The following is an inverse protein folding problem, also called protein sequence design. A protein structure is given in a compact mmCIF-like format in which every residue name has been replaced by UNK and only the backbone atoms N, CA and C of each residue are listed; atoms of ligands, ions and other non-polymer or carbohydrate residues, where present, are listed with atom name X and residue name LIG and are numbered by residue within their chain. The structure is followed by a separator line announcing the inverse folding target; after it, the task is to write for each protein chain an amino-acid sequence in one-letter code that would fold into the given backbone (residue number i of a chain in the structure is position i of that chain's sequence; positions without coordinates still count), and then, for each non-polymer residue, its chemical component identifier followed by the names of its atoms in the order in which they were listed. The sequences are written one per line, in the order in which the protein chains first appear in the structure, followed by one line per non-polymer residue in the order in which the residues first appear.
data_IF_618208127896
#
_entry.id   IF_618208127896
#
_cell.length_a   1.000
_cell.length_b   1.000
_cell.length_c   1.000
_cell.angle_alpha   90.00
_cell.angle_beta   90.00
_cell.angle_gamma   90.00
#
_symmetry.space_group_name_H-M   'P 1'
#
loop_
_entity.id
_entity.type
_entity.pdbx_description
1 polymer ?
#
# COMPACT_ATOMS: atom_id res chain seq x y z
N UNK A 1 -10.55 8.86 -7.89
CA UNK A 1 -9.02 8.33 -8.29
C UNK A 1 -9.21 7.59 -9.85
N UNK A 2 -8.51 7.32 -10.47
CA UNK A 2 -8.33 6.41 -11.53
C UNK A 2 -6.88 6.13 -11.89
N UNK A 3 -6.94 4.96 -12.26
CA UNK A 3 -4.95 4.81 -12.44
C UNK A 3 -5.18 3.47 -13.55
N UNK A 4 -4.00 3.92 -14.76
CA UNK A 4 -3.78 2.87 -15.46
C UNK A 4 -2.42 3.41 -15.98
N UNK A 5 -2.38 2.28 -16.92
CA UNK A 5 -1.87 2.47 -18.13
C UNK A 5 -2.05 3.37 -19.82
N UNK A 6 -3.41 3.38 -19.70
CA UNK A 6 -3.59 3.65 -21.20
C UNK A 6 -5.16 4.65 -20.02
N UNK A 7 -5.42 5.35 -20.86
CA UNK A 7 -6.82 6.02 -20.58
C UNK A 7 -7.92 4.87 -21.52
N UNK A 8 -9.20 4.66 -20.67
CA UNK A 8 -10.11 3.72 -21.14
C UNK A 8 -10.42 3.88 -22.22
N UNK A 9 -10.31 4.63 -23.35
CA UNK A 9 -10.61 4.88 -24.71
C UNK A 9 -9.48 4.03 -25.33
N UNK A 10 -8.23 4.21 -24.98
CA UNK A 10 -6.53 3.45 -25.58
C UNK A 10 -6.96 2.25 -25.39
N UNK A 11 -7.10 2.06 -23.98
CA UNK A 11 -7.47 0.73 -23.51
C UNK A 11 -8.62 -0.25 -25.12
N UNK A 12 -9.72 0.36 -24.98
CA UNK A 12 -10.42 -0.54 -25.91
C UNK A 12 -9.92 -0.37 -27.74
N UNK A 13 -9.63 1.13 -27.72
CA UNK A 13 -8.81 0.75 -29.16
C UNK A 13 -7.56 -0.36 -29.54
N UNK A 14 -7.19 -1.16 -28.44
CA UNK A 14 -5.86 -1.71 -28.52
C UNK A 14 -6.56 -2.89 -28.76
N UNK A 15 -7.21 -3.25 -27.47
CA UNK A 15 -7.79 -4.58 -26.61
C UNK A 15 -8.93 -4.82 -27.42
N UNK A 16 -9.93 -3.81 -27.36
CA UNK A 16 -11.31 -4.02 -28.02
C UNK A 16 -11.38 -3.65 -29.63
N UNK A 17 -10.75 -4.29 -30.36
CA UNK A 17 -11.18 -4.07 -32.15
C UNK A 17 -12.18 -3.90 -32.50
N UNK A 18 -13.39 -3.31 -33.79
CA UNK A 18 -14.34 -3.32 -33.86
C UNK A 18 -14.70 -4.85 -33.98
N UNK A 19 -14.11 -5.68 -34.34
CA UNK A 19 -14.71 -7.16 -35.13
C UNK A 19 -15.23 -7.64 -33.13
N UNK A 20 -14.32 -7.30 -32.07
CA UNK A 20 -14.94 -7.76 -31.08
C UNK A 20 -16.17 -7.12 -30.50
N UNK A 21 -15.50 -5.82 -30.83
CA UNK A 21 -17.29 -5.08 -30.52
C UNK A 21 -18.72 -5.55 -31.53
N UNK A 22 -18.32 -5.68 -32.59
CA UNK A 22 -19.48 -6.32 -33.12
C UNK A 22 -19.80 -7.87 -32.37
N UNK A 23 -18.92 -8.70 -32.42
CA UNK A 23 -19.53 -9.58 -31.88
C UNK A 23 -20.13 -9.72 -30.51
N UNK A 24 -19.63 -8.38 -29.45
CA UNK A 24 -20.75 -8.34 -28.51
C UNK A 24 -21.72 -7.85 -28.81
N UNK A 25 -21.85 -7.04 -29.99
CA UNK A 25 -23.63 -6.85 -30.46
C UNK A 25 -24.18 -7.59 -30.74
N UNK A 26 -23.40 -8.50 -31.11
CA UNK A 26 -24.75 -9.73 -32.14
C UNK A 26 -25.24 -10.62 -30.58
N UNK A 27 -24.12 -10.51 -29.19
CA UNK A 27 -24.97 -11.67 -28.36
C UNK A 27 -25.27 -10.71 -27.42
N UNK A 28 -25.32 -9.29 -27.43
CA UNK A 28 -26.05 -8.57 -26.07
C UNK A 28 -27.55 -7.61 -26.93
N UNK A 29 -27.28 -7.68 -27.99
CA UNK A 29 -28.37 -7.09 -28.81
C UNK A 29 -29.48 -7.85 -29.24
N UNK A 30 -30.80 -8.11 -28.14
CA UNK A 30 -32.01 -8.89 -28.70
C UNK A 30 -32.08 -9.09 -30.36
N UNK A 31 -31.88 -7.35 -30.41
CA UNK A 31 -33.30 -7.27 -31.87
C UNK A 31 -31.88 -7.22 -33.08
N UNK A 32 -30.43 -7.40 -32.77
CA UNK A 32 -29.68 -8.17 -33.61
C UNK A 32 -29.53 -9.31 -33.46
N UNK A 33 -29.51 -10.21 -32.70
CA UNK A 33 -30.07 -11.40 -32.43
C UNK A 33 -31.06 -11.96 -33.48
N UNK A 34 -32.32 -10.95 -33.33
CA UNK A 34 -33.43 -12.06 -33.81
C UNK A 34 -33.37 -11.55 -35.15
N UNK A 35 -33.24 -10.54 -35.78
CA UNK A 35 -32.86 -9.89 -37.34
C UNK A 35 -31.64 -11.06 -38.03
N UNK A 36 -30.72 -11.58 -37.65
CA UNK A 36 -29.98 -12.40 -37.70
C UNK A 36 -30.37 -13.94 -37.79
N UNK A 37 -31.38 -14.56 -36.81
CA UNK A 37 -32.35 -15.16 -37.23
C UNK A 37 -33.10 -15.63 -38.06
N UNK A 38 -33.63 -14.38 -38.07
CA UNK A 38 -34.42 -14.39 -39.41
C UNK A 38 -34.20 -14.20 -40.59
N UNK A 39 -32.82 -14.40 -40.75
CA UNK A 39 -31.83 -14.17 -42.25
C UNK A 39 -31.47 -13.08 -42.61
N UNK A 40 -32.12 -11.38 -42.18
CA UNK A 40 -32.44 -10.45 -42.66
C UNK A 40 -31.01 -9.86 -42.56
N UNK A 41 -29.89 -9.90 -43.62
CA UNK A 41 -28.53 -9.57 -43.27
C UNK A 41 -28.67 -7.91 -43.16
N UNK A 42 -29.52 -7.66 -44.19
CA UNK A 42 -29.40 -6.07 -44.28
C UNK A 42 -29.67 -4.96 -43.03
N UNK A 43 -31.32 -5.69 -42.66
CA UNK A 43 -31.54 -5.25 -41.46
C UNK A 43 -30.79 -5.44 -40.39
N UNK A 44 -29.96 -6.34 -40.05
CA UNK A 44 -29.31 -6.47 -39.35
C UNK A 44 -27.94 -5.70 -39.09
N UNK A 45 -27.32 -5.47 -40.56
CA UNK A 45 -26.30 -4.06 -40.56
C UNK A 45 -26.59 -3.63 -40.39
N UNK A 46 -27.32 -2.89 -40.76
CA UNK A 46 -28.08 -1.30 -40.20
C UNK A 46 -28.26 -1.11 -38.95
N UNK A 47 -28.63 -2.36 -38.21
CA UNK A 47 -28.90 -2.34 -36.67
C UNK A 47 -26.93 -2.52 -36.66
N UNK A 48 -26.29 -3.50 -36.25
CA UNK A 48 -25.32 -3.24 -36.27
C UNK A 48 -24.41 -1.97 -36.14
N UNK A 49 -24.30 -0.83 -37.34
CA UNK A 49 -23.75 -0.14 -37.80
C UNK A 49 -24.28 0.74 -36.52
N UNK A 50 -25.55 0.96 -36.46
CA UNK A 50 -26.35 2.05 -35.70
C UNK A 50 -26.01 1.98 -34.21
N UNK A 51 -25.46 1.01 -33.91
CA UNK A 51 -25.36 -0.07 -32.28
C UNK A 51 -23.99 0.47 -32.28
N UNK A 52 -22.79 0.89 -33.00
CA UNK A 52 -21.22 0.65 -32.68
C UNK A 52 -21.11 1.91 -31.94
N UNK A 53 -21.47 2.87 -31.75
CA UNK A 53 -21.32 3.91 -30.83
C UNK A 53 -21.18 3.66 -29.65
N UNK A 54 -22.75 3.29 -29.20
CA UNK A 54 -22.95 2.81 -27.81
C UNK A 54 -22.16 1.56 -27.63
N UNK A 55 -21.80 0.50 -28.04
CA UNK A 55 -20.64 -0.56 -27.43
C UNK A 55 -19.58 -0.27 -27.62
N UNK A 56 -19.38 0.46 -28.18
CA UNK A 56 -17.94 1.60 -27.96
C UNK A 56 -17.96 2.23 -26.81
N UNK A 57 -18.46 3.26 -26.11
CA UNK A 57 -18.77 3.76 -24.89
C UNK A 57 -18.74 2.70 -23.34
N UNK A 58 -20.01 1.54 -24.71
CA UNK A 58 -20.26 0.28 -22.64
C UNK A 58 -18.55 -0.32 -22.80
N UNK A 59 -17.90 -0.47 -24.21
CA UNK A 59 -16.41 -0.53 -23.82
C UNK A 59 -15.71 0.04 -23.02
N UNK A 60 -15.72 1.16 -23.18
CA UNK A 60 -14.85 2.39 -22.78
C UNK A 60 -15.00 2.47 -20.98
N UNK A 61 -16.42 2.05 -20.69
CA UNK A 61 -16.69 2.47 -19.19
C UNK A 61 -16.50 0.73 -18.74
N UNK A 62 -16.37 -0.43 -19.74
CA UNK A 62 -15.83 -1.35 -18.81
C UNK A 62 -14.27 -1.13 -18.79
N UNK A 63 -13.50 -0.43 -19.40
CA UNK A 63 -12.31 -0.25 -19.36
C UNK A 63 -11.88 0.66 -18.13
N UNK A 64 -12.55 1.77 -18.24
CA UNK A 64 -12.95 2.15 -16.67
C UNK A 64 -13.06 1.62 -15.19
N UNK A 65 -13.91 0.74 -15.48
CA UNK A 65 -14.27 -0.31 -14.23
C UNK A 65 -12.71 -1.13 -13.89
N UNK A 66 -11.90 -1.05 -14.02
CA UNK A 66 -10.42 -1.60 -14.05
C UNK A 66 -9.69 -0.70 -13.26
N UNK A 67 -9.63 0.73 -13.67
CA UNK A 67 -9.16 1.68 -13.37
C UNK A 67 -9.47 2.39 -11.75
N UNK A 68 -10.21 1.28 -10.91
CA UNK A 68 -10.99 1.97 -9.81
C UNK A 68 -9.72 1.59 -8.32
N UNK A 69 -9.89 2.60 -7.73
CA UNK A 69 -8.54 2.33 -6.35
C UNK A 69 -8.85 1.24 -5.49
N UNK A 70 -10.21 0.55 -5.53
CA UNK A 70 -10.09 -0.51 -5.18
C UNK A 70 -9.74 -1.75 -5.86
N UNK A 71 -9.70 -1.47 -6.90
CA UNK A 71 -8.27 -2.47 -7.86
C UNK A 71 -7.28 -2.10 -7.70
N UNK A 72 -6.63 -0.94 -7.30
CA UNK A 72 -5.49 -0.55 -6.94
C UNK A 72 -4.80 -1.11 -5.55
N UNK A 73 -5.88 -1.16 -5.32
CA UNK A 73 -5.74 -1.71 -3.23
C UNK A 73 -5.72 -3.63 -3.53
N UNK A 74 -6.34 -4.11 -4.17
CA UNK A 74 -6.22 -5.86 -4.24
C UNK A 74 -5.16 -5.65 -4.98
N UNK A 75 -4.90 -5.11 -5.98
CA UNK A 75 -3.13 -5.53 -6.17
C UNK A 75 -2.09 -5.25 -5.93
N UNK A 76 -2.13 -4.29 -4.79
CA UNK A 76 -0.96 -3.93 -3.59
C UNK A 76 -0.83 -2.34 -4.07
N UNK A 77 -0.52 -2.12 -4.97
CA UNK A 77 -0.12 -1.31 -5.69
C UNK A 77 0.09 0.20 -5.18
N UNK A 78 -1.34 0.15 -3.96
CA UNK A 78 -1.17 0.88 -2.70
C UNK A 78 -1.46 0.44 -1.69
N UNK A 79 -1.21 1.39 -0.74
CA UNK A 79 -1.57 1.16 0.72
C UNK A 79 -3.20 1.10 1.46
N UNK A 80 -4.00 2.13 0.69
CA UNK A 80 -5.02 2.28 0.94
C UNK A 80 -5.58 3.25 0.54
N UNK A 81 -7.24 3.95 0.35
CA UNK A 81 -7.94 4.60 -0.22
C UNK A 81 -8.34 5.38 0.92
N UNK A 82 -8.43 7.05 0.58
CA UNK A 82 -8.67 8.02 1.54
C UNK A 82 -9.75 8.52 0.86
N UNK A 83 -10.62 9.06 1.89
CA UNK A 83 -11.83 10.18 1.28
C UNK A 83 -11.16 11.47 1.22
N UNK A 84 -11.60 12.06 0.13
CA UNK A 84 -11.23 13.78 0.64
C UNK A 84 -11.36 14.70 1.65
N UNK A 85 -12.50 14.32 2.13
CA UNK A 85 -13.17 14.85 3.18
C UNK A 85 -12.29 14.82 4.22
N UNK A 86 -11.83 13.32 5.11
CA UNK A 86 -10.60 13.09 5.66
C UNK A 86 -9.39 13.30 5.31
N UNK A 87 -8.71 13.38 4.19
CA UNK A 87 -7.65 13.48 3.56
C UNK A 87 -6.77 14.35 4.81
N UNK A 88 -6.98 15.28 5.04
CA UNK A 88 -5.80 16.39 5.63
C UNK A 88 -5.86 15.59 7.18
N UNK A 89 -6.79 15.08 7.44
CA UNK A 89 -6.15 14.62 9.06
C UNK A 89 -5.78 13.45 8.81
N UNK A 90 -5.71 12.32 8.09
CA UNK A 90 -5.53 10.93 8.11
C UNK A 90 -3.80 11.03 7.38
N UNK A 91 -4.07 12.02 6.22
CA UNK A 91 -2.15 11.87 5.65
C UNK A 91 -1.50 12.69 7.11
N UNK A 92 -1.89 13.20 7.43
CA UNK A 92 -0.88 14.58 8.43
C UNK A 92 -0.75 13.75 9.68
N UNK A 93 -1.77 12.46 9.59
CA UNK A 93 -1.22 11.72 11.01
C UNK A 93 -0.31 10.61 10.16
N UNK A 94 -0.04 10.28 9.36
CA UNK A 94 0.73 9.24 8.51
C UNK A 94 1.86 9.92 8.57
N UNK A 95 2.08 11.36 8.22
CA UNK A 95 3.40 12.40 7.67
C UNK A 95 4.09 12.23 9.24
N UNK A 96 3.22 12.84 10.26
CA UNK A 96 3.86 13.06 11.67
C UNK A 96 4.17 11.56 12.13
N UNK A 97 3.49 10.21 11.87
CA UNK A 97 4.08 9.13 11.88
C UNK A 97 5.64 9.20 11.48
N UNK A 98 5.36 8.79 10.43
CA UNK A 98 6.96 8.57 9.45
C UNK A 98 7.85 9.64 9.46
N UNK A 99 7.88 10.43 10.30
CA UNK A 99 9.04 11.28 10.68
C UNK A 99 9.30 11.07 12.20
N UNK A 100 8.69 10.79 12.69
CA UNK A 100 9.28 10.50 14.30
C UNK A 100 9.51 8.55 13.88
N UNK A 101 8.85 8.12 13.81
CA UNK A 101 9.80 6.76 13.44
C UNK A 101 10.36 6.72 12.60
N UNK A 102 11.12 7.33 11.71
CA UNK A 102 11.87 7.53 10.66
C UNK A 102 12.85 8.23 11.86
N UNK A 103 13.02 9.02 12.80
CA UNK A 103 14.14 9.40 13.66
C UNK A 103 14.75 8.54 14.50
N UNK A 104 13.45 7.74 14.86
CA UNK A 104 13.91 6.69 16.21
C UNK A 104 14.52 5.82 15.49
N UNK A 105 13.93 5.06 13.97
CA UNK A 105 14.68 4.40 13.62
C UNK A 105 16.53 4.66 13.23
N UNK A 106 16.28 6.12 12.97
CA UNK A 106 17.70 6.77 12.00
C UNK A 106 18.55 6.61 13.28
N UNK A 107 18.19 7.32 14.56
CA UNK A 107 19.27 6.75 15.87
C UNK A 107 19.71 5.39 16.13
N UNK A 108 18.51 4.77 16.08
CA UNK A 108 19.06 2.90 16.45
C UNK A 108 19.98 2.90 15.29
N UNK A 109 20.40 2.93 13.86
CA UNK A 109 21.24 2.66 13.42
C UNK A 109 22.39 3.27 13.44
N UNK A 110 22.34 4.88 13.67
CA UNK A 110 23.54 5.30 14.02
C UNK A 110 24.28 4.61 14.98
N UNK A 111 23.47 3.97 16.26
CA UNK A 111 23.97 3.36 17.57
C UNK A 111 25.04 2.10 16.46
N UNK A 112 24.63 1.73 15.69
CA UNK A 112 25.53 0.16 15.19
C UNK A 112 25.54 0.09 13.61
N UNK A 113 26.47 1.38 13.37
CA UNK A 113 26.52 1.91 11.63
C UNK A 113 26.66 -0.12 11.03
N UNK A 114 26.23 0.21 9.91
CA UNK A 114 26.52 -0.80 9.16
C UNK A 114 25.80 -2.19 9.70
N UNK A 115 25.56 -2.18 10.73
CA UNK A 115 25.38 -4.05 11.27
C UNK A 115 23.71 -3.93 11.56
N UNK A 116 22.51 -2.96 11.73
CA UNK A 116 21.19 -2.98 11.59
C UNK A 116 20.53 -2.34 10.52
N UNK A 117 19.80 -3.39 10.26
CA UNK A 117 18.72 -2.91 9.13
C UNK A 117 18.05 -2.09 9.53
N UNK A 118 17.23 -1.11 8.32
CA UNK A 118 15.98 -0.44 8.31
C UNK A 118 14.82 -1.11 8.97
N UNK A 119 14.42 -2.80 8.63
CA UNK A 119 13.31 -3.79 9.09
C UNK A 119 13.51 -3.81 10.46
N UNK A 120 14.61 -4.45 10.72
CA UNK A 120 14.98 -4.54 12.17
C UNK A 120 15.12 -3.69 12.91
N UNK A 121 15.41 -2.51 12.28
CA UNK A 121 15.23 -0.68 13.48
C UNK A 121 14.10 -1.06 13.68
N UNK A 122 13.02 -0.33 12.95
CA UNK A 122 11.86 -0.74 12.75
C UNK A 122 10.98 -1.24 13.74
N UNK A 123 11.43 -2.87 14.07
CA UNK A 123 11.36 -3.45 14.34
C UNK A 123 11.11 -3.50 15.68
N UNK A 124 12.67 -2.93 16.11
CA UNK A 124 13.31 -2.40 17.72
C UNK A 124 12.12 -1.47 18.51
N UNK A 125 11.49 -0.33 17.28
CA UNK A 125 10.90 1.12 17.54
C UNK A 125 9.46 0.55 17.79
N UNK A 126 8.91 -0.72 17.02
CA UNK A 126 7.34 -1.11 17.15
C UNK A 126 7.54 -1.62 18.80
N UNK A 127 8.96 -2.83 18.99
CA UNK A 127 9.01 -3.43 20.15
C UNK A 127 8.51 -2.45 21.46
N UNK A 128 9.33 -1.32 21.31
CA UNK A 128 9.13 -0.22 22.34
C UNK A 128 7.57 0.63 22.19
N UNK A 129 7.25 0.78 21.42
CA UNK A 129 5.36 0.69 21.59
C UNK A 129 5.14 0.50 22.13
N UNK A 130 4.76 -1.12 21.64
CA UNK A 130 3.89 -2.20 22.56
C UNK A 130 4.27 -2.11 24.06
N UNK A 131 6.01 -2.53 24.39
CA UNK A 131 6.06 -2.58 25.71
C UNK A 131 5.64 -0.88 26.63
N UNK A 132 5.69 -0.07 26.16
CA UNK A 132 5.29 1.05 26.32
C UNK A 132 3.58 1.29 26.54
N UNK A 133 3.13 0.96 25.81
CA UNK A 133 1.59 0.92 25.71
C UNK A 133 1.18 -0.38 26.94
N UNK A 134 1.46 -1.31 26.72
CA UNK A 134 1.25 -2.58 27.94
C UNK A 134 1.23 -2.05 29.18
N UNK A 135 2.76 -1.14 29.67
CA UNK A 135 2.41 -0.24 30.68
C UNK A 135 1.47 0.39 31.15
N UNK A 136 0.92 1.36 30.01
CA UNK A 136 -0.40 1.81 30.21
C UNK A 136 -0.96 2.09 30.26
N UNK A 137 -1.82 0.52 29.95
CA UNK A 137 -3.20 -0.15 29.69
C UNK A 137 -3.28 -0.71 30.56
N UNK A 138 -2.28 -1.32 31.24
CA UNK A 138 -2.65 -2.22 32.56
C UNK A 138 -2.89 -3.65 32.12
N UNK A 139 -2.55 -4.44 31.73
CA UNK A 139 -2.85 -5.82 31.45
C UNK A 139 -4.30 -6.61 31.23
N UNK A 140 -5.21 -5.49 30.66
CA UNK A 140 -6.73 -6.04 30.46
C UNK A 140 -6.81 -5.72 29.01
N UNK A 141 -5.98 -6.68 28.40
CA UNK A 141 -6.16 -7.17 27.02
C UNK A 141 -7.84 -7.83 26.58
N UNK A 142 -8.98 -7.26 26.93
CA UNK A 142 -9.98 -7.57 26.57
C UNK A 142 -10.64 -6.57 25.74
N UNK A 143 -10.04 -5.60 25.22
CA UNK A 143 -10.25 -5.13 23.93
C UNK A 143 -9.80 -5.79 23.04
N UNK A 144 -11.09 -6.70 22.36
CA UNK A 144 -11.24 -7.70 20.84
C UNK A 144 -10.64 -7.22 19.78
N UNK A 145 -9.01 -6.54 19.56
CA UNK A 145 -8.63 -6.47 18.36
C UNK A 145 -7.36 -6.31 18.68
N UNK A 146 -6.80 -7.46 18.35
CA UNK A 146 -5.09 -7.82 18.47
C UNK A 146 -4.35 -6.70 18.03
N UNK A 147 -3.18 -6.92 19.24
CA UNK A 147 -2.39 -6.28 19.45
C UNK A 147 -1.56 -5.64 17.96
N UNK A 148 -1.84 -5.87 17.15
CA UNK A 148 -1.50 -5.96 15.77
C UNK A 148 -2.17 -4.54 14.97
N UNK A 149 -3.34 -4.69 15.73
CA UNK A 149 -4.26 -3.59 15.32
C UNK A 149 -3.56 -2.26 16.07
N UNK A 150 -3.27 -1.91 16.54
CA UNK A 150 -2.69 -0.50 17.55
C UNK A 150 -0.98 0.16 16.78
N UNK A 151 -0.63 -0.70 16.25
CA UNK A 151 0.14 0.03 15.64
C UNK A 151 -0.02 -0.03 14.16
N UNK A 152 -0.99 -0.47 13.83
CA UNK A 152 -1.52 0.36 12.17
C UNK A 152 -2.58 2.15 13.06
N UNK A 153 -3.09 2.12 13.79
CA UNK A 153 -3.14 3.52 14.37
C UNK A 153 -2.34 4.64 14.51
N UNK A 154 -2.02 5.38 12.97
CA UNK A 154 -0.86 6.48 12.77
C UNK A 154 -1.26 7.63 13.77
N UNK A 155 -2.42 7.96 14.30
CA UNK A 155 -2.18 9.20 15.78
C UNK A 155 -1.68 8.51 16.57
N UNK A 156 -2.47 7.41 17.64
CA UNK A 156 -1.39 6.82 18.54
C UNK A 156 0.00 7.12 18.45
N UNK A 157 0.20 5.93 17.30
CA UNK A 157 1.85 5.72 16.26
C UNK A 157 2.39 7.09 16.98
N UNK A 158 2.20 8.45 16.38
CA UNK A 158 2.76 9.29 16.19
C UNK A 158 2.33 9.85 17.25
N UNK A 159 1.70 10.21 18.40
CA UNK A 159 1.18 10.86 19.61
C UNK A 159 2.74 9.81 20.57
N UNK A 160 2.73 8.96 20.15
CA UNK A 160 3.66 7.89 20.95
C UNK A 160 5.28 8.56 20.79
N UNK A 161 5.67 8.11 19.80
CA UNK A 161 7.07 8.69 18.73
C UNK A 161 6.99 10.25 18.95
N UNK A 162 6.46 10.86 18.87
CA UNK A 162 6.99 12.01 19.32
C UNK A 162 7.17 12.46 20.78
N UNK A 163 6.57 11.68 21.75
CA UNK A 163 6.90 11.99 23.15
C UNK A 163 8.13 11.95 23.50
N UNK A 164 8.13 12.56 24.82
CA UNK A 164 9.95 12.67 25.40
C UNK A 164 10.22 10.85 25.70
N UNK A 165 9.02 10.13 26.47
CA UNK A 165 9.62 8.46 26.80
C UNK A 165 9.87 8.08 26.00
N UNK A 166 9.12 7.74 24.56
CA UNK A 166 9.76 7.30 23.48
C UNK A 166 11.04 7.18 22.74
N UNK A 167 10.88 8.90 23.29
CA UNK A 167 13.11 9.35 22.40
C UNK A 167 13.59 8.79 23.79
N UNK A 168 13.50 9.44 24.87
CA UNK A 168 14.28 8.43 25.99
C UNK A 168 14.22 7.28 26.16
N UNK A 169 13.47 6.15 25.70
CA UNK A 169 13.66 4.35 25.70
C UNK A 169 14.44 4.35 24.83
N UNK A 170 14.02 4.83 23.45
CA UNK A 170 14.86 4.37 22.40
C UNK A 170 16.13 4.99 22.15
N UNK A 171 17.03 6.32 23.12
CA UNK A 171 18.02 7.34 22.94
C UNK A 171 18.82 5.93 24.27
N UNK A 172 18.25 5.61 25.35
CA UNK A 172 18.39 4.06 26.21
C UNK A 172 19.14 3.02 25.49
N UNK A 173 18.27 2.49 24.56
CA UNK A 173 18.53 1.76 23.72
C UNK A 173 19.66 1.23 23.02
N UNK A 174 20.23 2.93 21.89
CA UNK A 174 20.54 3.46 21.40
C UNK A 174 22.34 3.05 21.99
N UNK A 175 22.30 3.90 22.81
CA UNK A 175 23.61 3.62 23.87
C UNK A 175 23.80 2.25 24.25
N UNK A 176 23.08 1.15 24.62
CA UNK A 176 23.39 0.09 25.19
C UNK A 176 23.70 -0.77 23.30
N UNK A 177 23.35 -0.55 22.30
CA UNK A 177 23.55 -0.96 20.97
C UNK A 177 24.91 -0.63 20.55
N UNK A 178 25.14 0.98 20.80
CA UNK A 178 26.52 1.07 20.63
C UNK A 178 27.45 0.58 21.43
N UNK A 179 27.28 0.46 22.85
CA UNK A 179 28.85 -0.26 23.58
C UNK A 179 28.45 -1.20 23.07
N UNK A 180 27.19 -2.10 22.73
CA UNK A 180 27.55 -3.65 22.18
C UNK A 180 28.65 -3.85 21.19
N UNK A 181 28.33 -2.82 19.64
CA UNK A 181 28.84 -2.47 18.72
C UNK A 181 30.22 -2.58 18.87
N UNK A 182 30.97 -1.82 19.78
CA UNK A 182 32.02 -1.72 20.05
C UNK A 182 32.72 -2.09 20.35
N UNK A 183 32.33 -3.31 21.71
CA UNK A 183 32.73 -4.44 22.25
C UNK A 183 32.79 -5.04 20.98
N UNK A 184 32.00 -5.87 20.07
CA UNK A 184 32.49 -6.63 19.17
C UNK A 184 33.48 -6.06 18.13
N UNK A 185 33.55 -5.04 18.04
CA UNK A 185 34.98 -4.33 16.82
C UNK A 185 35.97 -4.63 17.22
N UNK A 186 36.25 -4.14 18.93
CA UNK A 186 37.28 -4.79 19.44
C UNK A 186 37.82 -5.91 19.81
N UNK A 187 36.45 -6.78 20.13
CA UNK A 187 36.64 -8.60 19.77
C UNK A 187 37.53 -8.45 18.65
N UNK A 188 36.61 -8.55 17.25
CA UNK A 188 36.92 -8.75 16.57
C UNK A 188 38.53 -8.42 15.79
N UNK A 189 38.75 -7.32 16.19
CA UNK A 189 40.39 -6.75 16.17
C UNK A 189 41.27 -7.51 16.77
N UNK A 190 41.40 -7.82 17.81
CA UNK A 190 42.02 -8.38 18.79
C UNK A 190 42.49 -9.69 17.59
N UNK A 191 40.82 -10.41 17.71
CA UNK A 191 41.34 -11.77 16.75
C UNK A 191 42.02 -11.86 15.84
N UNK A 192 42.04 -10.99 14.75
CA UNK A 192 42.42 -10.34 13.52
C UNK A 192 44.23 -10.53 13.76
N UNK A 193 44.36 -9.59 15.11
CA UNK A 193 45.95 -9.33 15.48
C UNK A 193 46.34 -11.04 15.85
N UNK A 194 45.67 -11.64 16.56
CA UNK A 194 46.43 -13.05 17.30
C UNK A 194 46.35 -14.01 15.90
N UNK A 195 45.24 -13.20 15.18
CA UNK A 195 45.93 -14.19 13.82
C UNK A 195 46.88 -14.10 12.96
N UNK A 196 47.37 -12.97 13.02
CA UNK A 196 48.37 -12.27 12.58
C UNK A 196 49.88 -12.20 13.52
N UNK A 197 49.78 -12.75 14.21
CA UNK A 197 50.85 -13.41 14.96
C UNK A 197 51.52 -14.95 15.04
#
# INVERSE_FOLDING_TARGET
ARGSILEPEGVVEIKLPPARLAAAARHFDRGLAALLRAGDEQAAAARQAAAGAAYRMAAARFAALQDVPERMLATGAIRGVVSLSSARRELGWRLRRRLAVGELESALRRAEPGSLGVDEAIVAVRRAFLLQLAEVDGADSSVDGAVGDVWENDERVARWAWSERARRAIAAQARERRAAHARRMRDAWAAELEAAS
#
